data_IF_218339762182
#
_entry.id   IF_218339762182
#
_cell.length_a   1.000
_cell.length_b   1.000
_cell.length_c   1.000
_cell.angle_alpha   90.00
_cell.angle_beta   90.00
_cell.angle_gamma   90.00
#
_symmetry.space_group_name_H-M   'P 1'
#
loop_
_entity.id
_entity.type
_entity.pdbx_description
1 polymer ?
#
# COMPACT_ATOMS: atom_id res chain seq x y z
N UNK A 1 33.87 8.23 9.94
CA UNK A 1 33.95 7.59 9.23
C UNK A 1 32.64 6.57 9.33
N UNK A 2 32.43 6.00 10.08
CA UNK A 2 31.45 4.93 10.40
C UNK A 2 29.71 5.76 9.72
N UNK A 3 29.89 6.99 10.28
CA UNK A 3 28.44 7.19 9.13
C UNK A 3 28.28 6.85 8.00
N UNK A 4 29.85 7.92 7.75
CA UNK A 4 29.35 7.92 5.83
C UNK A 4 29.43 6.51 5.42
N UNK A 5 30.16 5.72 6.03
CA UNK A 5 30.02 3.87 5.27
C UNK A 5 28.72 3.63 5.44
N UNK A 6 27.85 4.11 6.34
CA UNK A 6 26.13 3.72 6.62
C UNK A 6 25.40 4.19 5.46
N UNK A 7 25.61 5.50 5.09
CA UNK A 7 24.67 6.14 4.45
C UNK A 7 24.92 5.78 3.23
N UNK A 8 26.67 5.22 3.22
CA UNK A 8 26.83 4.68 1.32
C UNK A 8 25.97 3.73 1.17
N UNK A 9 26.01 2.47 2.33
CA UNK A 9 25.69 1.62 2.10
C UNK A 9 23.94 1.56 2.30
N UNK A 10 22.98 2.81 3.19
CA UNK A 10 21.78 2.88 3.25
C UNK A 10 21.02 3.26 1.45
N UNK A 11 21.95 3.99 0.98
CA UNK A 11 21.62 5.30 -0.47
C UNK A 11 21.72 3.85 -1.17
N UNK A 12 22.76 3.12 -1.67
CA UNK A 12 23.27 2.30 -1.99
C UNK A 12 22.73 1.15 -2.80
N UNK A 13 22.12 0.51 -1.10
CA UNK A 13 21.12 -0.73 -1.33
C UNK A 13 19.83 0.00 -1.50
N UNK A 14 18.91 1.39 -1.15
CA UNK A 14 17.86 1.62 -1.47
C UNK A 14 17.84 1.86 -3.05
N UNK A 15 18.79 2.31 -3.43
CA UNK A 15 18.90 2.62 -5.29
C UNK A 15 18.91 1.61 -6.14
N UNK A 16 19.57 0.40 -5.63
CA UNK A 16 19.71 -0.55 -6.21
C UNK A 16 18.70 -1.49 -6.03
N UNK A 17 17.97 -1.27 -4.78
CA UNK A 17 16.38 -2.26 -4.73
C UNK A 17 15.21 -1.73 -5.19
N UNK A 18 15.34 -0.17 -5.43
CA UNK A 18 14.79 1.02 -6.62
C UNK A 18 14.49 0.80 -7.99
N UNK A 19 16.07 -0.43 -8.57
CA UNK A 19 15.97 0.76 -10.42
C UNK A 19 15.42 -0.11 -11.13
N UNK A 20 14.78 -0.75 -10.69
CA UNK A 20 13.46 -1.90 -11.72
C UNK A 20 11.74 -0.86 -11.46
N UNK A 21 11.92 -0.12 -10.43
CA UNK A 21 10.93 0.76 -10.31
C UNK A 21 9.34 -0.13 -9.64
N UNK A 22 9.53 -1.33 -9.59
CA UNK A 22 8.82 -2.12 -10.10
C UNK A 22 8.60 -3.03 -8.83
N UNK A 23 6.96 -2.69 -8.43
CA UNK A 23 6.43 -3.59 -7.12
C UNK A 23 6.57 -4.87 -7.47
N UNK A 24 7.04 -6.06 -6.74
CA UNK A 24 6.78 -7.52 -6.63
C UNK A 24 5.87 -7.77 -5.65
N UNK A 25 4.31 -7.66 -5.84
CA UNK A 25 3.22 -8.21 -5.75
C UNK A 25 3.23 -9.97 -5.32
N UNK A 26 2.42 -9.55 -3.80
CA UNK A 26 2.09 -11.09 -3.28
C UNK A 26 0.87 -10.53 -2.71
N UNK A 27 -0.53 -11.47 -2.70
CA UNK A 27 -1.67 -11.11 -2.39
C UNK A 27 -1.92 -10.69 -1.01
N UNK A 28 -1.06 -11.04 0.12
CA UNK A 28 -0.55 -10.39 1.62
C UNK A 28 -0.45 -9.12 1.43
N UNK A 29 -0.15 -8.31 0.12
CA UNK A 29 0.65 -7.27 0.52
C UNK A 29 0.09 -6.29 -0.34
N UNK A 30 -1.23 -6.24 -1.49
CA UNK A 30 -2.32 -5.81 -1.84
C UNK A 30 -3.31 -5.31 -0.59
N UNK A 31 -3.64 -5.56 0.65
CA UNK A 31 -4.26 -4.96 1.62
C UNK A 31 -2.98 -3.49 2.00
N UNK A 32 -2.24 -4.06 2.65
CA UNK A 32 -1.09 -3.01 3.06
C UNK A 32 -1.14 -1.40 2.17
N UNK A 33 -1.10 -1.82 0.94
CA UNK A 33 -1.11 -1.12 0.15
C UNK A 33 -2.20 -0.01 -0.42
N UNK A 34 -3.57 -0.65 -0.37
CA UNK A 34 -4.71 -0.07 -0.16
C UNK A 34 -5.75 0.58 0.80
N UNK A 35 -5.24 -0.02 1.92
CA UNK A 35 -5.40 0.70 3.17
C UNK A 35 -4.90 1.88 3.72
N UNK A 36 -3.66 2.66 2.95
CA UNK A 36 -3.61 3.73 3.07
C UNK A 36 -4.27 4.85 2.34
N UNK A 37 -4.12 4.48 0.91
CA UNK A 37 -5.15 5.17 0.00
C UNK A 37 -6.32 5.15 0.67
N UNK A 38 -7.36 4.23 1.14
CA UNK A 38 -8.55 4.07 1.72
C UNK A 38 -8.51 5.07 2.95
N UNK A 39 -7.60 5.21 3.56
CA UNK A 39 -7.52 6.05 4.59
C UNK A 39 -7.64 7.78 4.73
N UNK A 40 -6.64 8.09 4.02
CA UNK A 40 -5.90 9.28 2.97
C UNK A 40 -7.51 9.74 2.04
N UNK A 41 -8.17 8.66 1.56
CA UNK A 41 -8.97 9.27 0.47
C UNK A 41 -10.78 9.20 0.86
N UNK A 42 -10.72 8.49 2.04
CA UNK A 42 -12.30 7.84 2.14
C UNK A 42 -12.31 8.29 3.71
N UNK A 43 -11.18 8.28 4.74
CA UNK A 43 -10.83 8.11 5.89
C UNK A 43 -11.56 7.22 6.65
N UNK A 44 -11.26 5.76 6.04
CA UNK A 44 -12.15 4.76 6.71
C UNK A 44 -10.79 3.36 6.47
N UNK A 45 -11.04 2.65 7.61
CA UNK A 45 -10.30 1.11 7.44
C UNK A 45 -11.01 -0.06 6.64
N UNK A 46 -11.74 1.04 5.68
CA UNK A 46 -12.28 -0.28 4.87
C UNK A 46 -12.08 -0.46 3.53
N UNK A 47 -12.29 -1.31 2.81
CA UNK A 47 -11.89 -1.44 0.95
C UNK A 47 -12.95 -0.95 0.25
N UNK A 48 -13.82 -0.51 0.91
CA UNK A 48 -15.03 -0.19 0.14
C UNK A 48 -15.29 0.35 -1.34
N UNK A 49 -14.51 1.24 -1.26
CA UNK A 49 -14.23 2.17 -2.87
C UNK A 49 -13.53 1.16 -3.52
N UNK A 50 -13.04 0.03 -3.41
CA UNK A 50 -12.01 -0.73 -4.00
C UNK A 50 -13.07 -1.93 -4.30
N UNK A 51 -14.13 -2.08 -4.04
CA UNK A 51 -15.31 -3.09 -4.57
C UNK A 51 -16.40 -2.57 -4.84
N UNK A 52 -16.43 -1.25 -5.92
CA UNK A 52 -17.76 -0.70 -6.09
C UNK A 52 -18.05 -1.63 -6.96
N UNK A 53 -19.49 -2.25 -7.09
CA UNK A 53 -20.15 -2.82 -8.02
C UNK A 53 -19.88 -4.31 -8.10
N UNK A 54 -19.07 -4.75 -6.65
CA UNK A 54 -19.41 -6.28 -6.40
C UNK A 54 -20.55 -6.46 -6.33
N UNK A 55 -21.08 -7.67 -6.83
CA UNK A 55 -22.38 -8.16 -6.80
C UNK A 55 -22.11 -9.10 -5.27
N UNK A 56 -23.51 -9.12 -4.77
CA UNK A 56 -23.49 -10.40 -3.40
C UNK A 56 -23.30 -11.68 -3.84
N UNK A 57 -22.34 -12.74 -3.27
CA UNK A 57 -21.72 -14.03 -3.84
C UNK A 57 -20.49 -14.19 -4.72
N UNK A 58 -19.89 -13.05 -5.05
CA UNK A 58 -18.91 -13.14 -5.41
C UNK A 58 -17.85 -13.67 -5.17
N UNK A 59 -17.06 -14.74 -5.22
CA UNK A 59 -15.78 -15.30 -4.66
C UNK A 59 -15.02 -13.94 -4.08
N UNK A 60 -14.38 -13.53 -2.99
CA UNK A 60 -13.99 -12.85 -2.45
C UNK A 60 -12.25 -12.59 -2.51
N UNK A 61 -11.10 -12.15 -3.06
CA UNK A 61 -9.63 -12.51 -2.71
C UNK A 61 -9.57 -13.05 -1.67
N UNK A 62 -8.44 -13.97 -0.84
CA UNK A 62 -8.39 -14.51 0.23
C UNK A 62 -8.19 -13.29 1.27
N UNK A 63 -7.23 -12.15 0.68
CA UNK A 63 -6.77 -11.14 1.76
C UNK A 63 -7.90 -10.01 1.83
N UNK A 64 -9.33 -10.37 1.66
CA UNK A 64 -10.48 -9.55 2.25
C UNK A 64 -11.61 -10.37 2.99
N UNK A 65 -11.78 -9.51 3.78
CA UNK A 65 -13.16 -10.35 4.21
C UNK A 65 -14.51 -9.16 4.40
N UNK A 66 -15.54 -9.79 4.15
CA UNK A 66 -16.63 -8.86 4.13
C UNK A 66 -17.72 -9.17 5.52
N UNK A 67 -17.70 -7.86 6.57
CA UNK A 67 -18.03 -8.14 7.42
C UNK A 67 -19.58 -7.03 7.63
N UNK A 68 -20.70 -7.39 7.99
CA UNK A 68 -21.56 -6.25 8.00
C UNK A 68 -21.64 -5.82 6.86
N UNK A 69 -21.74 -6.04 5.53
CA UNK A 69 -22.28 -5.75 4.39
C UNK A 69 -20.40 -4.77 3.85
N UNK A 70 -19.58 -4.44 4.80
CA UNK A 70 -18.33 -3.78 4.28
C UNK A 70 -17.30 -4.80 4.00
N UNK A 71 -15.95 -4.33 2.94
CA UNK A 71 -14.59 -4.92 2.77
C UNK A 71 -13.68 -4.60 3.80
N UNK A 72 -13.38 -5.64 4.44
CA UNK A 72 -11.97 -5.12 5.48
C UNK A 72 -10.53 -6.02 4.78
N UNK A 73 -9.77 -5.72 5.53
CA UNK A 73 -8.58 -6.34 4.98
C UNK A 73 -8.80 -7.49 6.10
N UNK A 74 -8.18 -8.75 5.80
CA UNK A 74 -7.95 -10.23 5.75
C UNK A 74 -6.33 -9.81 6.90
N UNK A 75 -5.57 -8.69 6.84
CA UNK A 75 -4.77 -8.78 7.13
C UNK A 75 -4.21 -7.34 8.46
N UNK A 76 -3.24 -7.62 8.96
CA UNK A 76 -2.88 -6.33 10.13
C UNK A 76 -3.13 -5.00 9.52
N UNK A 77 -3.62 -4.26 9.77
CA UNK A 77 -3.55 -2.84 9.77
C UNK A 77 -2.06 -2.08 10.07
N UNK A 78 -1.55 -2.51 10.75
CA UNK A 78 -0.04 -1.66 11.53
C UNK A 78 0.80 -1.32 10.05
N UNK A 79 0.90 -2.11 9.45
CA UNK A 79 1.90 -2.22 8.28
C UNK A 79 1.57 -0.91 7.18
N UNK A 80 0.20 -0.86 7.17
CA UNK A 80 -0.72 0.45 6.22
C UNK A 80 -0.04 1.33 7.11
N UNK A 81 -0.86 1.23 8.76
CA UNK A 81 -0.18 2.91 9.20
C UNK A 81 1.41 3.59 8.81
N UNK A 82 2.22 2.40 9.43
CA UNK A 82 3.53 2.37 9.11
C UNK A 82 3.64 3.05 7.56
N UNK A 83 3.19 2.63 6.44
CA UNK A 83 3.28 3.19 5.19
C UNK A 83 3.17 4.63 4.88
N UNK A 84 1.85 5.12 6.14
CA UNK A 84 1.16 6.39 6.13
C UNK A 84 1.75 7.44 5.17
N UNK A 85 3.06 7.78 5.78
CA UNK A 85 3.67 9.60 5.70
C UNK A 85 4.10 9.21 3.97
N UNK A 86 4.28 8.00 3.64
CA UNK A 86 4.87 7.76 1.97
C UNK A 86 3.83 8.30 1.34
N UNK A 87 2.44 7.56 1.07
CA UNK A 87 1.10 7.97 0.53
C UNK A 87 0.79 9.48 1.26
N UNK A 88 0.93 9.88 2.27
CA UNK A 88 0.28 11.05 2.39
C UNK A 88 0.17 11.91 1.21
N UNK A 89 1.45 12.63 0.64
CA UNK A 89 1.29 13.72 -0.17
C UNK A 89 0.52 13.24 -1.19
N UNK A 90 1.55 11.73 -1.80
CA UNK A 90 1.03 11.83 -3.27
C UNK A 90 -0.71 11.48 -3.60
N UNK A 91 -0.44 10.96 -2.74
CA UNK A 91 -2.73 10.24 -2.52
C UNK A 91 -3.35 11.33 -2.77
N UNK A 92 -2.90 12.45 -1.62
CA UNK A 92 -3.88 13.74 -1.35
C UNK A 92 -3.50 14.75 -2.42
N UNK A 93 -3.26 14.38 -3.64
CA UNK A 93 -2.39 15.77 -4.55
C UNK A 93 -2.76 15.00 -6.20
N UNK A 94 -3.12 13.59 -6.13
CA UNK A 94 -3.04 12.61 -7.69
C UNK A 94 -3.97 12.25 -7.30
N UNK A 95 -4.87 11.78 -6.14
CA UNK A 95 -5.74 10.89 -5.96
C UNK A 95 -5.22 8.89 -5.83
N UNK A 96 -6.36 8.61 -5.40
CA UNK A 96 -5.65 6.75 -5.13
C UNK A 96 -6.65 6.04 -6.16
N UNK A 97 -6.64 6.55 -7.44
CA UNK A 97 -7.32 5.63 -8.68
C UNK A 97 -6.56 4.65 -9.11
N UNK A 98 -4.72 5.10 -9.52
CA UNK A 98 -3.68 4.93 -10.45
C UNK A 98 -3.12 3.70 -9.30
N UNK A 99 -3.51 2.61 -9.84
CA UNK A 99 -2.45 1.03 -9.79
C UNK A 99 -1.14 1.30 -9.71
N UNK A 100 -0.98 2.19 -10.91
CA UNK A 100 0.75 2.10 -10.80
C UNK A 100 1.43 3.41 -9.91
N UNK A 101 0.40 4.09 -9.54
CA UNK A 101 0.96 5.44 -8.30
C UNK A 101 1.00 4.30 -7.07
N UNK A 102 -0.19 3.61 -6.49
CA UNK A 102 0.42 2.73 -5.16
C UNK A 102 1.13 1.66 -5.56
N UNK A 103 1.66 1.08 -6.45
CA UNK A 103 2.25 0.27 -6.65
C UNK A 103 3.77 0.77 -6.46
N UNK A 104 3.66 2.47 -6.94
CA UNK A 104 5.42 2.84 -6.74
C UNK A 104 5.21 3.03 -5.46
N UNK A 105 4.31 3.81 -4.57
CA UNK A 105 4.40 4.11 -3.04
C UNK A 105 4.62 3.16 -2.25
N UNK A 106 3.96 1.80 -2.78
CA UNK A 106 4.53 0.09 -1.62
C UNK A 106 5.66 -0.30 -2.18
N UNK A 107 6.64 0.11 -3.16
CA UNK A 107 7.86 -0.17 -3.25
C UNK A 107 8.70 0.96 -2.97
N UNK A 108 8.45 2.38 -2.77
CA UNK A 108 8.68 3.10 -1.40
C UNK A 108 8.90 2.67 -0.43
N UNK A 109 7.82 2.16 -0.02
CA UNK A 109 7.27 2.07 1.42
C UNK A 109 8.53 0.90 2.05
N UNK A 110 8.77 -0.28 1.39
CA UNK A 110 9.32 -1.72 1.53
C UNK A 110 10.79 -1.08 0.68
N UNK A 111 11.28 -0.10 1.18
CA UNK A 111 12.71 0.32 1.11
C UNK A 111 13.21 0.90 1.86
N UNK A 112 12.26 1.16 2.81
CA UNK A 112 12.81 2.59 3.84
C UNK A 112 12.55 1.65 5.58
#
# INVERSE_FOLDING_TARGET
>A
MKLRAGLLLFFGSFLLYNLNLREISSQDTIPTRLLPVALIRDGTLTLDGFFVGELEGTPLPPWVQRVGGRYHSGYPILPALLALPIYLVPISLLGGDSWALINLLAKLSASL
#
